data_IF_030589206870
#
_entry.id   IF_030589206870
#
_cell.length_a   1.000
_cell.length_b   1.000
_cell.length_c   1.000
_cell.angle_alpha   90.00
_cell.angle_beta   90.00
_cell.angle_gamma   90.00
#
_symmetry.space_group_name_H-M   'P 1'
#
loop_
_entity.id
_entity.type
_entity.pdbx_description
1 polymer ?
#
# COMPACT_ATOMS: atom_id res chain seq x y z
N UNK A 1 -0.31 -11.24 21.86
CA UNK A 1 -0.86 -11.16 20.33
C UNK A 1 -0.51 -9.56 19.78
N UNK A 2 -0.51 -9.40 18.35
CA UNK A 2 0.11 -8.08 18.12
C UNK A 2 -1.37 -7.30 18.26
N UNK A 3 -1.38 -6.35 18.25
CA UNK A 3 -2.45 -5.00 18.51
C UNK A 3 -3.03 -4.93 16.71
N UNK A 4 -4.46 -5.23 17.39
CA UNK A 4 -4.73 -5.05 15.58
C UNK A 4 -4.60 -3.21 15.80
N UNK A 5 -4.45 -2.89 14.26
CA UNK A 5 -4.12 -1.85 13.93
C UNK A 5 -4.98 -1.11 13.55
N UNK A 6 -5.83 0.47 14.15
CA UNK A 6 -6.86 1.20 13.68
C UNK A 6 -6.70 1.79 12.35
N UNK A 7 -8.01 1.22 11.13
CA UNK A 7 -7.68 1.79 9.71
C UNK A 7 -7.66 3.15 9.56
N UNK A 8 -6.91 3.40 8.60
CA UNK A 8 -6.35 4.87 8.00
C UNK A 8 -6.70 4.72 6.90
N UNK A 9 -6.52 6.59 6.61
CA UNK A 9 -7.40 6.59 5.29
C UNK A 9 -6.72 5.92 3.69
N UNK A 10 -5.02 5.80 3.86
CA UNK A 10 -4.23 4.31 3.15
C UNK A 10 -4.53 3.25 3.86
N UNK A 11 -4.88 3.01 4.45
CA UNK A 11 -4.51 1.43 5.09
C UNK A 11 -6.12 1.08 5.15
N UNK A 12 -7.27 0.95 4.98
CA UNK A 12 -8.53 0.72 5.45
C UNK A 12 -8.49 -0.67 5.43
N UNK A 13 -9.71 -0.72 6.27
CA UNK A 13 -9.99 -1.90 6.82
C UNK A 13 -10.74 -2.76 5.49
N UNK A 14 -10.60 -4.58 6.08
CA UNK A 14 -10.88 -5.34 4.74
C UNK A 14 -12.28 -5.28 3.83
N UNK A 15 -12.84 -4.70 4.71
CA UNK A 15 -14.43 -4.28 4.48
C UNK A 15 -14.44 -2.87 3.73
N UNK A 16 -13.98 -1.79 3.98
CA UNK A 16 -13.81 -1.09 3.03
C UNK A 16 -13.31 -0.63 2.26
N UNK A 17 -11.78 -1.79 1.87
CA UNK A 17 -11.30 -1.78 1.12
C UNK A 17 -11.90 -2.81 0.21
N UNK A 18 -12.86 -4.27 0.04
CA UNK A 18 -13.34 -4.67 -0.68
C UNK A 18 -14.99 -3.61 -1.33
N UNK A 19 -15.80 -3.19 -0.57
CA UNK A 19 -16.59 -2.35 -0.69
C UNK A 19 -16.73 -1.08 -1.88
N UNK A 20 -15.15 -0.19 -1.87
CA UNK A 20 -14.84 0.07 -2.83
C UNK A 20 -14.45 -0.20 -3.96
N UNK A 21 -13.68 -1.79 -3.65
CA UNK A 21 -13.39 -2.06 -5.06
C UNK A 21 -14.61 -2.69 -6.33
N UNK A 22 -15.28 -3.29 -5.20
CA UNK A 22 -16.48 -3.57 -5.93
C UNK A 22 -17.52 -2.38 -6.98
N UNK A 23 -17.07 -1.30 -6.77
CA UNK A 23 -17.70 -0.21 -7.32
C UNK A 23 -17.10 -0.07 -9.04
N UNK A 24 -15.95 -0.81 -8.75
CA UNK A 24 -14.82 -0.65 -9.81
C UNK A 24 -14.65 -1.82 -10.81
N UNK A 25 -14.86 -3.01 -10.27
CA UNK A 25 -14.57 -4.51 -10.82
C UNK A 25 -16.00 -4.00 -12.10
N UNK A 26 -15.65 -4.38 -13.56
CA UNK A 26 -15.98 -4.50 -14.57
C UNK A 26 -16.43 -2.99 -15.48
N UNK A 27 -16.24 -2.31 -14.50
CA UNK A 27 -15.87 -0.80 -15.30
C UNK A 27 -14.44 -0.53 -15.55
N UNK A 28 -13.68 -0.83 -14.96
CA UNK A 28 -11.94 -0.69 -15.21
C UNK A 28 -10.95 -1.43 -15.83
N UNK A 29 -10.77 -1.15 -16.87
CA UNK A 29 -9.35 -2.18 -17.38
C UNK A 29 -8.04 -2.15 -16.06
N UNK A 30 -8.09 -1.69 -15.57
CA UNK A 30 -7.40 -1.58 -14.45
C UNK A 30 -7.91 -0.56 -12.95
N UNK A 31 -7.74 -1.19 -12.12
CA UNK A 31 -8.42 -0.88 -11.01
C UNK A 31 -7.17 -1.30 -9.83
N UNK A 32 -7.38 0.13 -8.89
CA UNK A 32 -6.38 0.39 -7.40
C UNK A 32 -7.45 -0.23 -6.50
N UNK A 33 -8.84 -0.70 -6.59
CA UNK A 33 -9.76 -1.06 -5.44
C UNK A 33 -10.44 0.11 -4.65
N UNK A 34 -9.34 1.20 -4.74
CA UNK A 34 -9.56 2.27 -3.94
C UNK A 34 -9.39 3.65 -4.01
N UNK A 35 -10.22 4.74 -3.95
CA UNK A 35 -9.72 5.59 -4.51
C UNK A 35 -8.47 6.55 -4.08
N UNK A 36 -7.86 6.55 -2.59
CA UNK A 36 -6.56 6.92 -2.52
C UNK A 36 -5.53 6.14 -2.70
N UNK A 37 -5.50 4.86 -3.29
CA UNK A 37 -4.96 4.12 -3.69
C UNK A 37 -4.45 4.39 -5.26
N UNK A 38 -5.83 4.80 -6.05
CA UNK A 38 -5.86 5.21 -7.23
C UNK A 38 -5.13 6.79 -7.31
N UNK A 39 -5.35 7.06 -6.60
CA UNK A 39 -4.71 8.44 -6.61
C UNK A 39 -3.00 8.31 -6.12
N UNK A 40 -2.64 7.51 -5.30
CA UNK A 40 -1.15 7.62 -5.22
C UNK A 40 -0.84 6.55 -6.27
N UNK A 41 -1.53 5.80 -6.37
CA UNK A 41 -0.75 5.35 -7.69
C UNK A 41 -0.26 6.23 -9.58
N UNK A 42 -1.32 7.09 -9.19
CA UNK A 42 -1.30 8.31 -10.38
C UNK A 42 -0.29 9.20 -10.04
N UNK A 43 -0.12 9.41 -8.62
CA UNK A 43 1.37 10.15 -8.33
C UNK A 43 2.38 9.27 -8.55
N UNK A 44 2.62 8.35 -8.89
CA UNK A 44 3.88 7.00 -8.65
C UNK A 44 3.98 6.99 -10.02
N UNK A 45 3.14 6.87 -11.07
CA UNK A 45 2.82 6.69 -12.58
C UNK A 45 3.60 8.16 -12.86
N UNK A 46 3.87 9.23 -12.55
CA UNK A 46 4.68 10.57 -12.67
C UNK A 46 5.88 10.28 -12.46
N UNK A 47 6.44 9.76 -12.18
CA UNK A 47 7.58 9.58 -11.44
C UNK A 47 8.11 8.57 -12.79
N UNK A 48 9.75 9.16 -12.76
CA UNK A 48 10.11 8.16 -13.79
C UNK A 48 10.55 7.15 -13.29
N UNK A 49 10.72 5.74 -13.83
CA UNK A 49 11.14 4.25 -13.34
C UNK A 49 11.86 3.88 -12.27
N UNK A 50 13.36 4.58 -12.38
CA UNK A 50 14.48 4.25 -11.50
C UNK A 50 13.95 5.01 -10.66
N UNK A 51 13.50 6.27 -10.60
CA UNK A 51 12.90 7.18 -9.05
C UNK A 51 12.09 6.10 -8.16
N UNK A 52 11.03 5.59 -9.10
CA UNK A 52 10.15 4.65 -8.34
C UNK A 52 10.89 3.25 -7.73
N UNK A 53 11.93 2.62 -8.37
CA UNK A 53 12.05 1.64 -8.27
C UNK A 53 13.56 1.94 -6.89
N UNK A 54 14.29 2.84 -7.09
CA UNK A 54 14.80 3.31 -6.10
C UNK A 54 14.19 3.56 -4.90
N UNK A 55 12.96 4.49 -4.50
CA UNK A 55 12.33 4.42 -3.54
C UNK A 55 11.50 3.16 -3.06
N UNK A 56 10.78 2.74 -3.87
CA UNK A 56 10.66 1.35 -3.08
C UNK A 56 11.85 0.80 -2.52
N UNK A 57 12.79 0.02 -3.63
CA UNK A 57 13.67 -0.32 -2.99
C UNK A 57 14.39 -0.47 -1.34
N UNK A 58 14.01 1.56 -1.20
CA UNK A 58 14.99 1.71 0.01
C UNK A 58 14.08 1.74 1.12
N UNK A 59 12.16 1.73 0.73
CA UNK A 59 10.93 1.37 1.63
C UNK A 59 11.51 -0.03 2.01
N UNK A 60 11.76 -0.91 1.01
CA UNK A 60 11.32 -2.63 1.41
C UNK A 60 12.91 -2.63 2.36
N UNK A 61 14.00 -2.42 2.05
CA UNK A 61 15.14 -2.66 3.06
C UNK A 61 15.05 -1.80 4.05
N UNK A 62 14.09 -0.72 4.56
CA UNK A 62 14.18 -0.22 6.18
C UNK A 62 12.94 -1.12 6.97
N UNK A 63 12.02 -1.56 5.90
CA UNK A 63 11.01 -2.27 6.70
C UNK A 63 11.70 -3.57 7.13
N UNK A 64 12.19 -4.58 6.04
CA UNK A 64 13.05 -5.04 6.70
C UNK A 64 13.81 -5.69 7.55
N UNK A 65 14.59 -4.22 7.62
CA UNK A 65 15.65 -4.10 8.77
C UNK A 65 15.19 -3.94 10.21
N UNK A 66 13.53 -2.74 10.18
CA UNK A 66 13.17 -2.90 11.12
C UNK A 66 12.46 -4.22 11.90
N UNK A 67 11.72 -5.01 11.18
CA UNK A 67 11.28 -5.84 11.70
C UNK A 67 12.31 -6.95 12.03
N UNK A 68 13.19 -7.51 11.21
CA UNK A 68 14.44 -8.17 11.95
C UNK A 68 14.91 -7.85 13.04
N UNK A 69 15.26 -6.41 13.29
CA UNK A 69 15.24 -5.61 14.77
C UNK A 69 14.46 -6.25 15.67
N UNK A 70 12.83 -6.27 15.62
CA UNK A 70 12.06 -6.74 16.49
C UNK A 70 12.19 -8.27 16.85
N UNK A 71 12.34 -9.34 15.77
CA UNK A 71 12.25 -10.45 15.94
C UNK A 71 13.99 -11.02 16.35
N UNK A 72 14.83 -9.93 16.60
CA UNK A 72 16.14 -10.35 17.07
C UNK A 72 16.34 -10.47 18.98
N UNK A 73 15.20 -8.94 19.01
CA UNK A 73 15.09 -8.37 19.96
C UNK A 73 14.13 -9.22 21.32
N UNK A 74 13.20 -9.91 20.92
CA UNK A 74 12.22 -11.38 21.30
C UNK A 74 12.87 -13.10 21.16
#
# INVERSE_FOLDING_TARGET
MAKIRTPKLHIPSAGSFVKAAMKTLCLESRTNGYLVHSLLAFIISILPSWLQFATFMNLNKSLRARYLKRTKKN
#
